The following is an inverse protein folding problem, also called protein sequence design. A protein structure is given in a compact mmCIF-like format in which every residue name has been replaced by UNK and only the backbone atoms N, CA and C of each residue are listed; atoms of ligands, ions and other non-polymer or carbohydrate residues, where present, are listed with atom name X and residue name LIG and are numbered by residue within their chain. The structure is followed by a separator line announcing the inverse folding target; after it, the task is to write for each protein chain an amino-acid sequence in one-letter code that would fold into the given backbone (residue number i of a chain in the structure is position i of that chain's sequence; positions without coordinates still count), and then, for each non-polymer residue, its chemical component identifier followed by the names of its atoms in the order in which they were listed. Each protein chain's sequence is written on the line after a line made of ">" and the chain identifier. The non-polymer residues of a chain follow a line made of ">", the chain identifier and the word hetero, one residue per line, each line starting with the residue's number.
data_IF_262793161516
#
_entry.id   IF_262793161516
#
_cell.length_a   1.000
_cell.length_b   1.000
_cell.length_c   1.000
_cell.angle_alpha   90.00
_cell.angle_beta   90.00
_cell.angle_gamma   90.00
#
_symmetry.space_group_name_H-M   'P 1'
#
loop_
_entity.id
_entity.type
_entity.pdbx_description
1 polymer ?
#
# COMPACT_ATOMS: atom_id res chain seq x y z
N UNK A 1 4.10 3.92 -23.19
CA UNK A 1 4.64 4.99 -22.20
C UNK A 1 4.75 3.91 -21.50
N UNK A 2 5.40 3.96 -20.29
CA UNK A 2 5.22 2.60 -18.95
C UNK A 2 3.97 3.27 -18.38
N UNK A 3 2.74 2.45 -18.42
CA UNK A 3 1.84 2.19 -17.59
C UNK A 3 2.50 2.07 -15.74
N UNK A 4 2.57 3.40 -15.59
CA UNK A 4 2.88 3.59 -14.29
C UNK A 4 2.07 2.85 -13.56
N UNK A 5 2.80 1.78 -13.32
CA UNK A 5 1.29 0.85 -11.87
C UNK A 5 0.66 1.92 -11.62
N UNK A 6 -0.36 1.68 -11.42
CA UNK A 6 -1.20 2.60 -10.45
C UNK A 6 -0.90 2.74 -8.83
N UNK A 7 -1.15 4.24 -8.49
CA UNK A 7 -0.26 3.99 -7.08
C UNK A 7 -0.88 2.91 -5.78
N UNK A 8 -2.41 2.95 -6.14
CA UNK A 8 -3.01 1.83 -5.40
C UNK A 8 -2.09 0.05 -5.83
N UNK A 9 -1.87 -0.30 -6.78
CA UNK A 9 -1.18 -1.21 -7.04
C UNK A 9 0.34 -1.61 -6.72
N UNK A 10 0.78 -0.13 -6.50
CA UNK A 10 2.10 0.05 -5.84
C UNK A 10 2.57 0.24 -4.50
N UNK A 11 1.26 0.05 -3.41
CA UNK A 11 0.70 0.26 -2.25
C UNK A 11 0.65 -0.73 -2.06
N UNK A 12 -0.27 -1.87 -2.71
CA UNK A 12 -0.66 -3.48 -2.55
C UNK A 12 0.76 -4.30 -2.27
N UNK A 13 1.43 -3.74 -2.86
CA UNK A 13 2.89 -4.68 -2.86
C UNK A 13 3.58 -4.47 -1.03
N UNK A 14 3.45 -4.37 -0.48
CA UNK A 14 3.23 -3.87 1.14
C UNK A 14 2.52 -4.17 1.74
N UNK A 15 2.99 -5.11 3.07
CA UNK A 15 1.77 -5.45 4.08
C UNK A 15 1.60 -3.76 4.73
N UNK A 16 0.28 -3.52 5.10
CA UNK A 16 -0.67 -2.59 5.82
C UNK A 16 0.14 -2.60 7.03
N UNK A 17 0.72 -1.91 7.86
CA UNK A 17 1.52 -1.49 9.25
C UNK A 17 0.41 -1.30 10.01
N UNK A 18 -0.88 -0.47 9.77
CA UNK A 18 -1.81 -0.11 10.58
C UNK A 18 -3.13 -1.14 10.61
N UNK A 19 -3.68 -1.62 9.34
CA UNK A 19 -4.97 -2.23 9.57
C UNK A 19 -4.45 -4.06 9.34
N UNK A 20 -3.03 -4.53 8.99
CA UNK A 20 -2.59 -5.80 9.14
C UNK A 20 -2.90 -6.11 7.91
N UNK A 21 -3.65 -5.60 6.97
CA UNK A 21 -3.46 -6.19 5.25
C UNK A 21 -2.67 -6.70 5.22
N UNK A 22 -2.36 -7.94 4.11
CA UNK A 22 -1.30 -8.66 3.46
C UNK A 22 -1.24 -7.76 2.34
N UNK A 23 0.43 -8.07 1.85
CA UNK A 23 0.33 -7.43 0.30
C UNK A 23 -0.73 -8.30 -0.47
N UNK A 24 -0.97 -7.80 -1.77
CA UNK A 24 -1.85 -7.85 -2.50
C UNK A 24 -3.52 -7.76 -2.72
N UNK A 25 -3.63 -7.01 -0.91
CA UNK A 25 -4.67 -6.74 -0.15
C UNK A 25 -4.83 -5.28 0.09
N UNK A 26 -6.25 -5.10 -0.42
CA UNK A 26 -7.09 -3.27 -0.38
C UNK A 26 -6.80 -3.13 1.17
N UNK A 27 -6.75 -1.79 1.74
CA UNK A 27 -6.72 -1.61 3.22
C UNK A 27 -8.33 -2.19 3.51
N UNK A 28 -8.12 -2.03 4.56
CA UNK A 28 -9.79 -2.33 5.34
C UNK A 28 -9.90 -1.79 6.71
N UNK A 29 -11.07 -1.14 6.12
CA UNK A 29 -11.84 -0.39 7.67
C UNK A 29 -11.99 -1.39 8.99
N UNK A 30 -12.26 -0.68 10.43
CA UNK A 30 -12.44 -1.58 11.51
C UNK A 30 -14.08 -2.10 11.45
N UNK A 31 -14.78 -1.42 10.92
CA UNK A 31 -16.11 -2.47 10.25
C UNK A 31 -16.08 -3.28 9.63
N UNK A 32 -14.54 -3.76 8.92
CA UNK A 32 -14.36 -5.18 7.92
C UNK A 32 -14.73 -4.42 6.63
N UNK A 33 -14.61 -3.85 6.03
CA UNK A 33 -15.21 -3.05 4.88
C UNK A 33 -13.77 -2.22 3.99
N UNK A 34 -13.84 -2.19 2.78
CA UNK A 34 -12.48 -1.55 1.93
C UNK A 34 -12.58 0.01 2.68
N UNK A 35 -11.77 0.22 2.38
CA UNK A 35 -11.55 1.53 3.05
C UNK A 35 -11.40 2.20 1.41
N UNK A 36 -11.64 3.82 1.48
CA UNK A 36 -11.61 4.63 0.41
C UNK A 36 -10.34 4.95 0.47
N UNK A 37 -9.77 4.88 1.37
CA UNK A 37 -8.28 5.42 1.08
C UNK A 37 -6.93 4.46 1.59
N UNK A 38 -6.13 4.09 0.91
CA UNK A 38 -5.06 3.35 1.79
C UNK A 38 -4.12 4.35 3.07
N UNK A 39 -3.92 3.43 3.68
CA UNK A 39 -3.09 4.01 5.05
C UNK A 39 -1.68 4.57 4.82
N UNK A 40 -1.81 6.03 5.35
CA UNK A 40 -0.51 6.55 5.18
C UNK A 40 0.40 5.73 5.69
N UNK A 41 0.90 5.24 6.42
CA UNK A 41 2.16 4.36 6.84
C UNK A 41 2.54 3.00 5.80
N UNK A 42 1.27 2.97 5.08
CA UNK A 42 1.07 1.72 3.97
C UNK A 42 1.47 2.31 2.65
N UNK A 43 1.18 3.26 2.22
CA UNK A 43 2.27 4.14 0.87
C UNK A 43 3.26 4.95 1.01
N UNK A 44 3.49 5.07 2.54
CA UNK A 44 4.71 5.91 2.94
C UNK A 44 6.31 4.83 2.15
N UNK A 45 5.76 3.56 2.43
CA UNK A 45 6.73 2.57 2.23
C UNK A 45 7.30 2.56 0.53
N UNK A 46 6.22 3.10 -0.43
CA UNK A 46 6.66 3.14 -1.87
C UNK A 46 7.28 4.58 -1.75
N UNK A 47 8.43 4.65 -2.41
CA UNK A 47 9.24 6.03 -2.10
C UNK A 47 8.63 6.95 -3.46
N UNK A 48 7.97 6.77 -4.38
CA UNK A 48 7.48 7.44 -5.32
C UNK A 48 6.43 8.32 -5.12
N UNK A 49 5.42 7.55 -4.09
CA UNK A 49 4.08 8.35 -3.11
C UNK A 49 4.54 9.06 -1.73
N UNK A 50 6.02 9.09 -1.33
CA UNK A 50 5.88 9.64 -0.12
C UNK A 50 6.10 11.25 -0.03
N UNK A 51 5.49 11.77 -1.22
CA UNK A 51 5.29 13.03 -1.50
C UNK A 51 3.61 13.63 -1.40
N UNK A 52 2.80 12.12 -2.03
CA UNK A 52 1.27 12.15 -2.07
C UNK A 52 0.75 12.09 -0.48
N UNK A 53 -0.21 12.96 -0.57
CA UNK A 53 -0.74 13.49 0.88
C UNK A 53 -2.21 12.21 1.12
N UNK A 54 -3.20 11.51 -0.44
CA UNK A 54 -3.35 10.56 0.07
C UNK A 54 -3.33 9.40 -1.30
N UNK A 55 -3.50 8.04 -0.91
CA UNK A 55 -3.49 7.41 -2.00
C UNK A 55 -5.05 6.90 -2.20
N UNK A 56 -6.09 7.10 -2.77
CA UNK A 56 -7.21 6.95 -3.34
C UNK A 56 -7.27 4.89 -3.51
N UNK A 57 -8.56 4.10 -2.86
CA UNK A 57 -8.58 3.07 -3.71
C UNK A 57 -9.58 3.27 -4.79
N UNK A 58 -8.96 2.63 -5.65
CA UNK A 58 -9.86 2.54 -7.28
C UNK A 58 -11.30 2.11 -6.85
N UNK A 59 -12.10 1.85 -8.20
CA UNK A 59 -13.93 2.16 -8.49
C UNK A 59 -13.59 0.23 -8.12
N UNK A 60 -13.07 -0.12 -8.94
CA UNK A 60 -12.88 -1.61 -9.11
C UNK A 60 -12.04 -2.77 -7.91
N UNK A 61 -11.60 -2.38 -7.15
CA UNK A 61 -11.16 -2.42 -5.65
C UNK A 61 -12.67 -2.40 -4.82
N UNK A 62 -13.41 -1.73 -4.83
CA UNK A 62 -15.06 -1.89 -4.24
C UNK A 62 -15.04 -0.83 -2.98
N UNK A 63 -14.49 -0.01 -2.90
CA UNK A 63 -14.40 0.88 -1.60
C UNK A 63 -15.67 0.96 -0.68
N UNK A 64 -15.98 0.75 0.75
CA UNK A 64 -16.97 0.52 1.10
C UNK A 64 -17.61 -1.07 1.31
N UNK A 65 -17.27 -2.14 0.53
CA UNK A 65 -17.87 -3.31 0.48
C UNK A 65 -17.38 -4.15 1.12
N UNK A 66 -17.58 -5.09 1.46
CA UNK A 66 -17.06 -5.96 2.20
C UNK A 66 -15.92 -6.73 2.26
N UNK A 67 -14.48 -5.89 2.81
CA UNK A 67 -13.48 -6.69 2.80
C UNK A 67 -12.99 -8.01 2.66
N UNK A 68 -12.31 -8.52 1.88
CA UNK A 68 -11.83 -9.63 1.45
C UNK A 68 -10.57 -9.84 1.27
N UNK A 69 -9.52 -10.75 1.52
CA UNK A 69 -8.41 -11.17 1.34
C UNK A 69 -8.35 -10.90 -0.06
N UNK A 70 -7.51 -10.19 -0.74
CA UNK A 70 -6.62 -10.62 -1.94
C UNK A 70 -5.66 -11.29 -2.40
N UNK A 71 -5.37 -11.53 -3.60
CA UNK A 71 -4.24 -12.59 -3.88
C UNK A 71 -2.89 -12.50 -3.55
N UNK A 72 -2.61 -13.41 -2.22
CA UNK A 72 -1.71 -14.12 -1.92
C UNK A 72 -0.37 -13.50 -2.80
N UNK A 73 0.24 -12.37 -3.05
CA UNK A 73 2.04 -12.47 -3.16
C UNK A 73 2.55 -12.11 -2.04
N UNK A 74 4.10 -12.00 -2.58
CA UNK A 74 5.51 -12.23 -1.85
C UNK A 74 5.34 -10.93 -1.72
N UNK A 75 5.47 -10.20 -0.55
CA UNK A 75 5.23 -9.25 0.15
C UNK A 75 6.84 -8.12 -0.76
N UNK A 76 6.63 -6.91 -1.09
CA UNK A 76 7.78 -6.34 -1.37
C UNK A 76 8.54 -5.68 -0.14
N UNK A 77 10.07 -6.14 0.18
CA UNK A 77 10.40 -5.67 0.71
C UNK A 77 10.60 -4.43 0.94
N UNK A 78 10.63 -3.20 1.65
CA UNK A 78 10.56 -1.71 2.00
C UNK A 78 11.89 -1.58 1.75
N UNK A 79 12.71 -1.01 0.50
CA UNK A 79 13.75 -0.23 0.14
C UNK A 79 14.33 0.13 1.27
N UNK A 80 15.41 -0.46 2.30
CA UNK A 80 15.77 0.31 3.46
C UNK A 80 16.45 1.43 3.14
N UNK A 81 16.05 2.58 3.72
CA UNK A 81 17.40 4.09 3.20
C UNK A 81 18.83 3.11 3.27
N UNK A 82 19.22 3.16 2.77
CA UNK A 82 20.78 2.94 2.85
C UNK A 82 21.18 3.70 3.82
N UNK A 83 22.09 2.37 4.78
CA UNK A 83 22.21 3.92 6.02
C UNK A 83 23.53 4.28 6.02
N UNK A 84 23.76 5.84 6.06
CA UNK A 84 24.95 6.38 5.79
C UNK A 84 26.18 5.35 5.97
N UNK A 85 27.12 5.34 5.19
CA UNK A 85 28.84 4.92 4.82
C UNK A 85 28.93 6.02 6.54
N UNK A 86 29.60 5.65 7.27
CA UNK A 86 30.54 6.01 8.11
C UNK A 86 31.76 6.42 7.34
N UNK A 87 32.21 7.11 6.94
CA UNK A 87 33.74 6.97 6.23
C UNK A 87 34.71 8.13 7.30
N UNK A 88 35.64 6.86 7.45
CA UNK A 88 36.59 7.66 8.87
C UNK A 88 38.14 8.33 8.10
#
# INVERSE_FOLDING_TARGET
>A
MPELAEPAAAVEQFDCPTCEAPAGSTCRTRGGKVTPKYHTPRFMLVPQLRAEMEVKTPADRGPGRAWQMGPAIGAAAPEAATKPTRVG
#
